data_IF_319205343255
#
_entry.id   IF_319205343255
#
_cell.length_a   1.000
_cell.length_b   1.000
_cell.length_c   1.000
_cell.angle_alpha   90.00
_cell.angle_beta   90.00
_cell.angle_gamma   90.00
#
_symmetry.space_group_name_H-M   'P 1'
#
loop_
_entity.id
_entity.type
_entity.pdbx_description
1 polymer ?
#
# COMPACT_ATOMS: atom_id res chain seq x y z
N UNK A 1 13.28 -5.03 14.57
CA UNK A 1 12.59 -5.71 15.82
C UNK A 1 13.69 -5.18 16.84
N UNK A 2 14.76 -5.33 17.27
CA UNK A 2 15.64 -5.05 18.50
C UNK A 2 15.58 -3.28 18.89
N UNK A 3 15.55 -2.69 17.36
CA UNK A 3 15.32 -1.01 18.09
C UNK A 3 14.11 -0.40 17.93
N UNK A 4 12.85 -1.30 18.03
CA UNK A 4 11.16 -1.15 18.00
C UNK A 4 10.86 0.15 19.17
N UNK A 5 10.46 0.51 18.69
CA UNK A 5 9.84 1.05 19.97
C UNK A 5 9.03 0.62 21.33
N UNK A 6 8.18 -0.08 20.61
CA UNK A 6 7.58 -0.84 22.02
C UNK A 6 8.63 -1.92 22.28
N UNK A 7 8.37 -1.39 23.84
CA UNK A 7 9.04 -2.46 24.56
C UNK A 7 8.88 -4.14 24.49
N UNK A 8 7.96 -4.77 24.27
CA UNK A 8 7.56 -6.19 23.71
C UNK A 8 7.94 -6.66 22.74
N UNK A 9 8.43 -5.59 21.18
CA UNK A 9 9.02 -5.87 20.10
C UNK A 9 10.29 -6.23 20.03
N UNK A 10 11.27 -5.18 20.97
CA UNK A 10 12.37 -5.41 21.93
C UNK A 10 12.66 -6.53 22.53
N UNK A 11 11.90 -7.63 22.94
CA UNK A 11 11.77 -8.69 24.03
C UNK A 11 11.95 -9.69 22.91
N UNK A 12 10.44 -9.56 22.34
CA UNK A 12 10.66 -10.74 21.44
C UNK A 12 11.71 -10.82 20.04
N UNK A 13 12.63 -10.10 19.92
CA UNK A 13 13.54 -9.93 19.14
C UNK A 13 14.88 -10.18 19.94
N UNK A 14 14.94 -9.97 21.30
CA UNK A 14 15.86 -11.13 21.86
C UNK A 14 15.55 -12.71 22.43
N UNK A 15 14.59 -13.19 22.36
CA UNK A 15 14.33 -14.88 22.28
C UNK A 15 14.14 -14.98 20.96
N UNK A 16 13.69 -14.35 19.85
CA UNK A 16 14.19 -14.84 18.63
C UNK A 16 15.65 -15.11 18.61
N UNK A 17 16.55 -14.41 18.98
CA UNK A 17 18.17 -14.03 18.54
C UNK A 17 18.74 -15.28 19.17
N UNK A 18 18.10 -15.45 20.69
CA UNK A 18 18.56 -16.47 21.54
C UNK A 18 18.74 -17.85 20.59
N UNK A 19 17.31 -18.54 20.16
CA UNK A 19 16.96 -19.01 19.41
C UNK A 19 17.67 -19.51 18.10
N UNK A 20 17.41 -18.59 17.32
CA UNK A 20 18.09 -18.05 15.82
C UNK A 20 19.54 -18.41 15.87
N UNK A 21 20.21 -17.95 17.29
CA UNK A 21 21.41 -17.70 16.94
C UNK A 21 22.04 -19.21 17.35
N UNK A 22 21.00 -20.47 18.18
CA UNK A 22 21.96 -21.66 18.04
C UNK A 22 21.82 -22.79 16.80
N UNK A 23 21.22 -22.61 15.94
CA UNK A 23 20.44 -22.69 14.68
C UNK A 23 20.86 -22.47 12.95
N UNK A 24 21.29 -21.18 13.27
CA UNK A 24 21.74 -20.22 12.11
C UNK A 24 22.57 -19.23 12.62
N UNK A 25 23.35 -19.04 13.24
CA UNK A 25 24.39 -18.13 13.81
C UNK A 25 25.26 -17.35 12.93
N UNK A 26 25.21 -17.64 11.94
CA UNK A 26 25.61 -16.98 10.75
C UNK A 26 25.15 -15.82 10.16
N UNK A 27 23.57 -15.73 9.68
CA UNK A 27 22.70 -15.13 9.24
C UNK A 27 21.79 -14.30 9.98
N UNK A 28 21.88 -14.56 11.67
CA UNK A 28 21.51 -13.46 12.64
C UNK A 28 22.72 -12.80 13.01
N UNK A 29 24.37 -13.01 13.50
CA UNK A 29 25.26 -12.49 13.93
C UNK A 29 25.08 -10.71 14.14
N UNK A 30 24.92 -10.44 12.53
CA UNK A 30 24.79 -8.76 12.47
C UNK A 30 23.53 -8.10 13.71
N UNK A 31 22.32 -8.90 14.00
CA UNK A 31 21.48 -8.32 14.72
C UNK A 31 21.84 -8.61 16.19
N UNK A 32 23.31 -8.91 17.05
CA UNK A 32 23.22 -9.09 17.88
C UNK A 32 24.06 -7.40 18.52
N UNK A 33 23.30 -7.30 20.09
CA UNK A 33 23.90 -5.88 20.48
C UNK A 33 25.78 -6.18 21.04
N UNK A 34 25.94 -7.30 20.56
CA UNK A 34 27.80 -6.89 20.26
C UNK A 34 28.26 -6.70 19.20
N UNK A 35 27.45 -6.63 17.96
CA UNK A 35 27.85 -6.82 16.88
C UNK A 35 28.37 -5.01 16.85
N UNK A 36 30.02 -5.61 16.49
CA UNK A 36 30.38 -3.71 15.85
C UNK A 36 29.20 -2.83 15.32
N UNK A 37 28.89 -3.30 14.37
CA UNK A 37 28.31 -2.19 13.59
C UNK A 37 26.26 -1.65 14.27
N UNK A 38 25.82 -2.28 15.24
CA UNK A 38 25.03 -2.81 15.98
C UNK A 38 24.21 -1.12 16.36
N UNK A 39 25.21 -0.43 16.87
CA UNK A 39 25.16 0.88 18.21
C UNK A 39 24.99 2.02 17.44
N UNK A 40 26.12 1.81 16.35
CA UNK A 40 25.64 2.71 15.43
C UNK A 40 24.83 2.87 14.18
N UNK A 41 24.22 1.95 13.88
CA UNK A 41 22.96 1.38 13.06
C UNK A 41 21.74 1.81 14.38
N UNK A 42 21.60 1.46 15.52
CA UNK A 42 20.38 1.85 16.38
C UNK A 42 20.32 3.00 16.56
N UNK A 43 21.35 3.53 17.25
CA UNK A 43 21.63 5.13 17.32
C UNK A 43 21.30 6.38 15.62
N UNK A 44 22.01 5.70 14.60
CA UNK A 44 21.01 6.40 13.53
C UNK A 44 19.50 6.46 13.25
N UNK A 45 19.26 5.06 13.40
CA UNK A 45 17.57 5.30 13.86
C UNK A 45 16.94 6.14 14.46
N UNK A 46 17.32 6.02 15.95
CA UNK A 46 16.50 6.31 16.83
C UNK A 46 16.90 8.19 16.33
N UNK A 47 17.92 8.65 16.23
CA UNK A 47 18.53 10.21 15.98
C UNK A 47 17.22 10.49 14.60
N UNK A 48 17.25 9.77 13.90
CA UNK A 48 16.16 10.23 12.66
C UNK A 48 14.76 9.72 12.96
N UNK A 49 14.61 9.00 14.31
CA UNK A 49 13.03 9.01 14.28
C UNK A 49 13.02 10.38 15.24
N UNK A 50 13.72 10.61 16.02
CA UNK A 50 13.74 11.78 16.62
C UNK A 50 13.55 13.15 15.61
N UNK A 51 14.45 13.65 15.14
CA UNK A 51 14.48 14.59 14.28
C UNK A 51 13.07 14.83 12.95
N UNK A 52 12.73 13.62 12.39
CA UNK A 52 11.75 13.51 11.94
C UNK A 52 10.36 13.62 13.01
N UNK A 53 9.78 13.65 13.88
CA UNK A 53 9.07 13.44 15.02
C UNK A 53 8.73 14.86 14.97
N UNK A 54 10.63 15.55 15.78
CA UNK A 54 10.07 16.93 15.81
C UNK A 54 9.85 17.77 14.65
N UNK A 55 10.69 17.57 13.25
CA UNK A 55 10.33 18.49 12.04
C UNK A 55 8.59 18.42 12.13
N UNK A 56 8.10 17.32 12.14
CA UNK A 56 6.65 16.77 12.08
C UNK A 56 5.87 18.02 12.78
N UNK A 57 6.01 17.93 13.81
CA UNK A 57 5.68 19.26 14.80
C UNK A 57 5.66 20.52 14.09
N UNK A 58 6.51 21.01 13.58
CA UNK A 58 6.37 22.36 12.77
C UNK A 58 5.15 22.19 11.67
N UNK A 59 4.52 21.08 11.58
CA UNK A 59 3.85 21.47 10.27
C UNK A 59 2.32 21.14 10.78
N UNK A 60 2.04 21.43 11.46
CA UNK A 60 -0.05 21.50 12.20
C UNK A 60 -0.57 21.32 11.01
N UNK A 61 -1.30 20.35 11.51
CA UNK A 61 -2.96 19.86 10.03
C UNK A 61 -3.32 20.84 10.64
N UNK A 62 -4.00 21.48 9.54
CA UNK A 62 -4.87 22.67 9.71
C UNK A 62 -5.98 22.16 9.16
N UNK A 63 -6.38 21.15 8.46
CA UNK A 63 -7.77 20.77 8.44
C UNK A 63 -7.80 19.26 9.25
N UNK A 64 -9.25 18.97 9.50
CA UNK A 64 -9.87 17.96 10.50
C UNK A 64 -9.69 16.78 9.40
N UNK A 65 -9.29 15.78 10.56
CA UNK A 65 -8.87 14.34 9.92
C UNK A 65 -10.16 14.22 8.55
N UNK A 66 -10.03 13.91 7.61
CA UNK A 66 -11.49 13.28 7.30
C UNK A 66 -11.71 11.53 7.57
N UNK A 67 -13.35 11.85 7.54
CA UNK A 67 -13.95 10.65 7.88
C UNK A 67 -14.32 9.89 6.80
N UNK A 68 -14.40 10.35 5.37
CA UNK A 68 -14.78 9.40 3.93
C UNK A 68 -13.54 8.79 3.72
N UNK A 69 -14.17 7.02 4.04
CA UNK A 69 -13.58 6.54 2.77
C UNK A 69 -13.21 6.86 1.36
N UNK A 70 -12.09 6.56 0.76
CA UNK A 70 -12.04 6.86 -0.11
C UNK A 70 -10.51 6.80 -0.79
N UNK A 71 -10.13 6.35 -2.55
CA UNK A 71 -8.89 6.10 -2.93
C UNK A 71 -8.63 7.61 -3.69
N UNK A 72 -7.88 8.43 -3.30
CA UNK A 72 -7.20 9.52 -4.21
C UNK A 72 -6.18 9.23 -5.08
N UNK A 73 -5.72 8.93 -6.38
CA UNK A 73 -4.58 9.27 -7.11
C UNK A 73 -3.96 10.45 -6.93
N UNK A 74 -2.65 10.28 -6.50
CA UNK A 74 -1.95 11.62 -5.83
C UNK A 74 -0.92 11.87 -6.41
N UNK A 75 -0.26 10.95 -7.80
CA UNK A 75 0.37 10.98 -8.63
C UNK A 75 0.76 10.15 -9.63
N UNK A 76 0.92 9.99 -11.01
CA UNK A 76 0.84 8.62 -12.06
C UNK A 76 2.08 9.84 -13.15
N UNK A 77 2.62 8.19 -13.70
CA UNK A 77 3.58 8.32 -14.91
C UNK A 77 2.78 9.45 -15.96
N UNK A 78 2.86 10.40 -16.90
CA UNK A 78 2.17 11.41 -17.44
C UNK A 78 2.82 10.47 -18.68
N UNK A 79 4.04 10.40 -18.93
CA UNK A 79 4.54 9.63 -20.23
C UNK A 79 4.21 7.78 -20.13
N UNK A 80 3.87 7.27 -19.58
CA UNK A 80 3.11 5.86 -19.47
C UNK A 80 3.03 4.98 -20.55
N UNK A 81 2.17 5.83 -21.57
CA UNK A 81 1.70 4.85 -22.45
C UNK A 81 3.01 4.91 -23.40
N UNK A 82 3.60 5.82 -23.54
CA UNK A 82 4.41 5.70 -24.91
C UNK A 82 6.14 4.89 -24.24
N UNK A 83 6.30 4.67 -22.92
CA UNK A 83 7.21 3.87 -21.54
C UNK A 83 6.83 2.66 -22.07
N UNK A 84 5.78 2.15 -21.63
CA UNK A 84 5.08 0.95 -21.97
C UNK A 84 5.26 0.22 -23.56
N UNK A 85 4.40 1.08 -24.60
CA UNK A 85 4.80 0.37 -25.98
C UNK A 85 6.20 0.34 -26.24
N UNK A 86 7.02 1.41 -26.06
CA UNK A 86 8.70 1.38 -26.34
C UNK A 86 9.16 -0.19 -25.82
N UNK A 87 8.65 -0.41 -24.32
CA UNK A 87 9.32 -1.38 -23.82
C UNK A 87 8.75 -2.89 -24.71
N UNK A 88 7.64 -2.58 -24.51
CA UNK A 88 7.01 -4.14 -25.63
C UNK A 88 7.36 -4.46 -26.66
N UNK A 89 8.02 -3.45 -27.40
CA UNK A 89 8.95 -3.55 -28.53
C UNK A 89 10.31 -3.84 -28.41
N UNK A 90 10.87 -3.55 -27.22
CA UNK A 90 12.01 -3.42 -26.85
C UNK A 90 12.71 -5.08 -27.16
N UNK A 91 12.10 -5.94 -26.58
CA UNK A 91 12.75 -7.66 -27.15
C UNK A 91 12.62 -7.65 -28.20
N UNK A 92 11.67 -7.27 -29.41
CA UNK A 92 11.99 -7.79 -30.93
C UNK A 92 12.05 -6.78 -31.44
N UNK A 93 13.51 -5.73 -30.93
CA UNK A 93 13.96 -4.83 -32.08
C UNK A 93 15.43 -4.87 -31.76
N UNK A 94 16.44 -4.27 -31.83
CA UNK A 94 17.76 -4.25 -32.08
C UNK A 94 18.07 -2.39 -31.98
N UNK A 95 17.22 -2.21 -31.60
CA UNK A 95 17.03 -0.05 -31.10
C UNK A 95 17.10 0.18 -29.78
N UNK A 96 18.12 0.96 -29.67
CA UNK A 96 18.09 1.15 -28.48
C UNK A 96 16.71 2.18 -28.01
N UNK A 97 16.30 1.88 -26.83
CA UNK A 97 14.95 2.22 -25.63
C UNK A 97 14.57 4.09 -26.38
N UNK A 98 15.75 4.61 -25.77
CA UNK A 98 15.50 6.29 -26.36
C UNK A 98 14.91 6.33 -27.74
N UNK A 99 15.61 5.63 -28.85
CA UNK A 99 15.13 5.75 -30.15
C UNK A 99 13.50 4.80 -30.61
N UNK A 100 13.64 4.13 -29.72
CA UNK A 100 12.19 3.08 -29.70
C UNK A 100 11.04 4.30 -28.81
N UNK A 101 11.21 5.08 -27.86
CA UNK A 101 10.67 6.43 -27.26
C UNK A 101 10.43 7.61 -28.36
N UNK A 102 11.04 7.66 -28.89
CA UNK A 102 11.25 8.61 -30.05
C UNK A 102 10.13 8.01 -31.38
N UNK A 103 10.13 6.70 -31.63
CA UNK A 103 9.36 5.99 -32.66
C UNK A 103 8.04 6.23 -32.08
N UNK A 104 7.62 5.62 -31.01
CA UNK A 104 6.15 5.34 -30.85
C UNK A 104 5.64 6.79 -30.35
N UNK A 105 6.32 7.76 -30.40
CA UNK A 105 5.89 9.09 -30.30
C UNK A 105 5.29 9.66 -31.93
N UNK A 106 6.13 8.99 -32.66
CA UNK A 106 5.50 9.81 -34.02
C UNK A 106 3.93 8.41 -34.61
N UNK A 107 3.60 7.44 -33.78
CA UNK A 107 2.84 5.95 -33.93
C UNK A 107 1.70 6.86 -34.02
N UNK A 108 0.47 6.57 -35.08
CA UNK A 108 -0.48 6.98 -34.57
C UNK A 108 -1.63 6.16 -33.70
N UNK A 109 -2.87 7.01 -33.28
CA UNK A 109 -3.39 6.16 -32.26
C UNK A 109 -4.03 4.87 -32.26
N UNK A 110 -4.38 4.10 -33.89
CA UNK A 110 -4.73 3.13 -34.07
C UNK A 110 -3.41 2.28 -33.78
N UNK A 111 -1.88 2.82 -34.37
CA UNK A 111 -0.75 2.06 -34.49
C UNK A 111 -0.41 1.70 -32.91
N UNK A 112 -0.62 2.42 -31.95
CA UNK A 112 -0.63 2.46 -30.57
C UNK A 112 -1.46 1.19 -29.86
N UNK A 113 -2.62 1.34 -30.59
CA UNK A 113 -3.56 0.54 -30.10
C UNK A 113 -3.18 -1.31 -30.35
N UNK A 114 -3.06 -1.37 -31.66
CA UNK A 114 -2.26 -2.53 -32.47
C UNK A 114 -1.36 -2.66 -31.39
N UNK A 115 -0.49 -2.62 -31.14
CA UNK A 115 1.00 -2.75 -30.36
C UNK A 115 0.23 -3.46 -29.07
N UNK A 116 -0.56 -2.67 -28.29
CA UNK A 116 -0.74 -2.81 -27.07
C UNK A 116 -1.71 -3.95 -27.16
N UNK A 117 -2.81 -4.37 -28.23
CA UNK A 117 -3.87 -5.30 -28.26
C UNK A 117 -2.79 -6.73 -28.94
N UNK A 118 -1.87 -6.72 -29.41
CA UNK A 118 -0.79 -7.44 -29.38
C UNK A 118 -0.21 -7.87 -28.38
N UNK A 119 0.14 -7.05 -27.53
CA UNK A 119 1.06 -7.22 -25.66
C UNK A 119 -0.10 -8.07 -24.71
N UNK A 120 -0.96 -7.17 -25.00
CA UNK A 120 -2.19 -7.92 -24.09
C UNK A 120 -3.12 -9.40 -24.72
N UNK A 121 -2.93 -9.98 -25.97
CA UNK A 121 -3.27 -10.78 -26.42
C UNK A 121 -3.24 -12.52 -25.75
N UNK A 122 -4.49 -13.21 -25.64
CA UNK A 122 -4.08 -14.37 -25.10
C UNK A 122 -4.29 -14.26 -23.76
N UNK A 123 -4.50 -13.48 -23.11
CA UNK A 123 -5.14 -13.65 -21.27
C UNK A 123 -6.21 -14.23 -21.54
N UNK A 124 -5.95 -15.36 -21.05
CA UNK A 124 -7.23 -16.39 -20.21
C UNK A 124 -8.22 -16.41 -19.18
N UNK A 125 -6.84 -15.63 -18.58
CA UNK A 125 -6.89 -15.97 -16.78
C UNK A 125 -6.43 -14.86 -15.95
N UNK A 126 -6.85 -14.52 -14.91
CA UNK A 126 -5.85 -13.54 -14.28
C UNK A 126 -4.00 -14.11 -13.88
N UNK A 127 -4.24 -15.75 -14.01
CA UNK A 127 -2.42 -15.97 -13.77
C UNK A 127 -1.79 -15.96 -15.28
N UNK A 128 -2.22 -15.29 -16.07
CA UNK A 128 -1.60 -14.82 -17.58
C UNK A 128 -1.34 -13.78 -17.25
N UNK A 129 0.08 -13.52 -16.45
CA UNK A 129 0.15 -12.51 -15.76
C UNK A 129 0.69 -11.44 -17.36
N UNK A 130 0.19 -9.85 -17.33
CA UNK A 130 0.75 -9.32 -18.14
C UNK A 130 2.24 -8.93 -18.48
N UNK A 131 3.10 -8.59 -19.30
CA UNK A 131 4.64 -8.92 -19.36
C UNK A 131 5.07 -7.56 -19.00
N UNK A 132 6.33 -7.29 -18.70
CA UNK A 132 7.07 -6.47 -18.02
C UNK A 132 7.33 -4.85 -18.27
N UNK A 133 6.72 -4.87 -19.70
CA UNK A 133 6.21 -3.54 -20.10
C UNK A 133 5.51 -2.73 -19.06
N UNK A 134 4.72 -2.91 -18.66
CA UNK A 134 3.82 -2.52 -17.33
C UNK A 134 4.51 -2.39 -16.48
N UNK A 135 5.59 -2.70 -15.93
CA UNK A 135 6.28 -2.26 -14.78
C UNK A 135 6.62 -0.88 -15.24
N UNK A 136 6.81 0.02 -16.38
CA UNK A 136 7.45 1.41 -16.55
C UNK A 136 6.36 2.40 -16.55
N UNK A 137 5.14 2.09 -15.70
CA UNK A 137 4.06 2.95 -15.64
C UNK A 137 3.95 2.60 -13.93
N UNK A 138 4.03 4.03 -12.93
CA UNK A 138 3.61 4.02 -11.57
C UNK A 138 2.26 4.96 -11.57
N UNK A 139 1.93 4.47 -10.34
CA UNK A 139 0.65 5.21 -9.49
C UNK A 139 0.94 5.47 -8.12
N UNK A 140 0.70 6.90 -7.63
CA UNK A 140 0.30 6.89 -6.25
C UNK A 140 -0.79 7.24 -5.74
N UNK A 141 -1.13 6.28 -5.02
CA UNK A 141 -2.93 6.59 -4.00
C UNK A 141 -2.25 6.72 -2.40
N UNK A 142 -2.91 8.09 -2.27
CA UNK A 142 -3.33 7.52 -0.84
C UNK A 142 -5.03 7.09 -0.88
N UNK A 143 -5.32 6.47 0.29
CA UNK A 143 -5.98 5.34 0.39
C UNK A 143 -6.69 6.09 1.81
N UNK A 144 -7.98 6.02 2.64
CA UNK A 144 -8.39 5.96 3.51
C UNK A 144 -9.86 5.19 3.90
N UNK A 145 -9.42 3.82 4.41
CA UNK A 145 -10.37 2.65 4.58
C UNK A 145 -10.46 2.18 6.31
N UNK A 146 -11.21 1.23 6.31
CA UNK A 146 -11.34 0.38 7.32
C UNK A 146 -9.89 -0.14 7.68
N UNK A 147 -9.44 -0.48 8.87
CA UNK A 147 -8.09 -1.25 8.94
C UNK A 147 -8.15 -2.74 8.81
N UNK A 148 -9.43 -3.23 8.69
CA UNK A 148 -9.39 -4.43 8.65
C UNK A 148 -8.56 -4.42 6.65
N UNK A 149 -9.49 -3.62 5.64
CA UNK A 149 -9.64 -3.16 4.35
C UNK A 149 -7.64 -2.86 4.40
N UNK A 150 -6.98 -2.45 5.28
CA UNK A 150 -5.50 -2.53 5.10
C UNK A 150 -4.82 -3.62 5.61
N UNK A 151 -5.05 -4.72 6.67
CA UNK A 151 -4.66 -5.63 6.75
C UNK A 151 -4.74 -6.60 5.33
N UNK A 152 -5.50 -6.92 4.88
CA UNK A 152 -6.05 -7.48 3.36
C UNK A 152 -4.63 -6.74 2.50
N UNK A 153 -5.04 -5.34 1.84
CA UNK A 153 -4.51 -4.97 1.34
C UNK A 153 -2.74 -5.10 1.18
N UNK A 154 -2.21 -4.92 2.62
CA UNK A 154 -0.93 -4.68 2.08
C UNK A 154 -0.09 -5.91 2.23
N UNK A 155 -0.98 -6.83 2.17
CA UNK A 155 -0.34 -8.25 1.32
C UNK A 155 0.59 -8.35 0.21
N UNK A 156 0.20 -7.06 -0.55
CA UNK A 156 1.06 -7.23 -1.82
C UNK A 156 2.15 -6.62 -1.65
N UNK A 157 3.14 -7.18 -1.60
CA UNK A 157 4.62 -6.77 -1.72
C UNK A 157 5.37 -6.04 -3.08
N UNK A 158 4.76 -6.01 -4.29
CA UNK A 158 5.41 -5.45 -5.49
C UNK A 158 5.08 -4.12 -5.38
N UNK A 159 5.10 -3.16 -4.18
CA UNK A 159 4.53 -1.80 -3.91
C UNK A 159 5.35 -1.19 -2.36
N UNK A 160 5.50 0.03 -2.67
CA UNK A 160 5.68 1.11 -1.67
C UNK A 160 4.75 1.08 -0.88
N UNK A 161 4.45 1.02 0.53
CA UNK A 161 3.36 1.01 1.28
C UNK A 161 4.24 2.04 2.74
N UNK A 162 3.54 2.84 3.21
CA UNK A 162 3.72 3.30 4.37
C UNK A 162 2.18 3.95 4.73
N UNK A 163 1.73 3.64 5.97
CA UNK A 163 0.73 4.04 6.81
C UNK A 163 0.89 5.36 8.06
N UNK A 164 -0.16 5.54 8.43
CA UNK A 164 -0.24 6.53 9.83
C UNK A 164 -0.48 5.53 10.87
N UNK A 165 0.27 5.96 12.07
CA UNK A 165 -0.51 5.38 13.29
C UNK A 165 -1.93 5.04 13.12
N UNK A 166 -2.38 3.82 14.01
CA UNK A 166 -3.85 3.96 14.09
C UNK A 166 -4.49 4.42 15.21
N UNK A 167 -5.52 5.57 14.58
CA UNK A 167 -5.87 6.09 16.02
C UNK A 167 -7.66 6.23 15.48
N UNK A 168 -8.34 7.02 16.58
CA UNK A 168 -9.81 6.68 16.66
C UNK A 168 -10.29 8.01 15.42
N UNK A 169 -9.28 8.76 14.94
CA UNK A 169 -9.47 10.17 14.42
C UNK A 169 -10.06 10.33 13.17
N UNK A 170 -10.09 9.24 12.17
CA UNK A 170 -10.61 8.73 11.08
C UNK A 170 -12.53 8.47 10.74
N UNK A 171 -12.62 8.90 12.62
CA UNK A 171 -13.82 7.90 12.75
C UNK A 171 -14.12 6.10 12.30
N UNK A 172 -14.89 5.27 12.29
CA UNK A 172 -14.80 4.36 12.07
C UNK A 172 -16.36 3.94 10.72
N UNK A 173 -16.43 2.77 10.08
CA UNK A 173 -17.42 1.97 9.40
C UNK A 173 -17.84 1.21 10.12
N UNK A 174 -19.33 1.82 10.08
CA UNK A 174 -20.72 1.17 11.00
C UNK A 174 -21.13 0.15 9.49
N UNK A 175 -20.87 -1.43 9.45
CA UNK A 175 -21.32 -2.80 8.34
C UNK A 175 -22.63 -2.37 8.33
N UNK A 176 -23.10 -2.61 6.99
CA UNK A 176 -24.91 -2.87 6.71
C UNK A 176 -25.35 -4.18 7.75
N UNK A 177 -24.80 -5.02 8.28
CA UNK A 177 -25.20 -6.35 8.63
C UNK A 177 -25.61 -6.19 10.22
N UNK A 178 -24.51 -4.98 10.29
CA UNK A 178 -24.95 -4.75 12.01
C UNK A 178 -25.91 -3.77 12.07
N UNK A 179 -26.34 -3.02 11.02
CA UNK A 179 -27.79 -2.32 11.05
C UNK A 179 -29.18 -3.19 10.79
N UNK A 180 -29.07 -4.40 9.81
CA UNK A 180 -30.10 -5.10 9.71
C UNK A 180 -30.09 -6.35 11.02
N UNK A 181 -29.23 -6.25 11.84
CA UNK A 181 -29.46 -7.34 12.79
C UNK A 181 -29.63 -6.51 13.88
N UNK A 182 -29.95 -5.06 14.09
CA UNK A 182 -30.40 -4.61 15.30
C UNK A 182 -29.45 -4.35 16.22
N UNK A 183 -28.25 -4.21 15.46
CA UNK A 183 -27.05 -3.97 16.84
C UNK A 183 -26.31 -2.73 16.49
N UNK A 184 -26.79 -1.85 15.73
CA UNK A 184 -26.19 -0.46 15.36
C UNK A 184 -25.50 0.04 16.58
N UNK A 185 -26.43 0.18 17.84
CA UNK A 185 -26.64 0.99 19.43
C UNK A 185 -25.47 0.40 19.47
N UNK A 186 -25.15 -0.61 20.03
CA UNK A 186 -24.27 -1.85 20.90
C UNK A 186 -22.95 -1.73 19.75
N UNK A 187 -23.10 -1.71 18.73
CA UNK A 187 -21.71 -1.47 17.77
C UNK A 187 -21.14 0.31 18.41
N UNK A 188 -21.97 0.96 18.25
CA UNK A 188 -21.65 2.25 18.29
C UNK A 188 -20.62 2.45 19.80
N UNK A 189 -21.31 1.92 21.02
CA UNK A 189 -21.25 1.87 22.09
C UNK A 189 -19.80 1.35 22.24
N UNK A 190 -19.47 0.18 22.11
CA UNK A 190 -18.45 -0.44 21.65
C UNK A 190 -17.22 0.47 21.05
N UNK A 191 -17.10 0.98 19.81
CA UNK A 191 -16.41 1.69 19.24
C UNK A 191 -16.36 3.24 20.15
N UNK A 192 -17.43 4.31 20.42
CA UNK A 192 -16.57 5.50 21.24
C UNK A 192 -16.24 4.28 22.35
N UNK A 193 -16.40 3.53 23.47
CA UNK A 193 -16.00 3.22 24.50
C UNK A 193 -14.18 3.09 23.82
N UNK A 194 -13.86 2.20 22.53
CA UNK A 194 -12.49 1.94 22.45
C UNK A 194 -11.77 3.27 22.40
N UNK A 195 -12.12 4.57 21.85
CA UNK A 195 -11.75 5.49 21.21
C UNK A 195 -11.70 6.18 22.38
N UNK A 196 -12.24 6.11 23.79
CA UNK A 196 -12.22 6.89 25.16
C UNK A 196 -11.09 5.99 25.88
N UNK A 197 -10.60 4.71 25.45
CA UNK A 197 -9.44 4.18 25.83
C UNK A 197 -8.35 4.81 25.22
N UNK A 198 -8.39 4.67 23.94
CA UNK A 198 -7.21 5.05 23.13
C UNK A 198 -7.12 6.49 23.16
N UNK A 199 -7.95 7.13 23.64
CA UNK A 199 -7.25 8.86 23.56
C UNK A 199 -6.84 8.98 25.34
N UNK A 200 -7.11 8.00 26.23
CA UNK A 200 -6.71 7.95 27.63
C UNK A 200 -4.92 7.55 27.80
N UNK A 201 -4.66 6.14 27.18
CA UNK A 201 -3.60 6.16 26.54
C UNK A 201 -2.36 6.92 25.83
N UNK A 202 -3.32 7.39 24.64
CA UNK A 202 -2.44 7.78 23.48
C UNK A 202 -1.92 9.59 24.30
N UNK A 203 -2.18 10.03 25.09
CA UNK A 203 -1.69 11.06 25.77
C UNK A 203 -0.09 10.77 26.35
N UNK A 204 0.34 9.24 26.93
CA UNK A 204 1.70 9.35 27.31
C UNK A 204 2.29 7.92 26.55
N UNK A 205 1.00 7.12 25.94
CA UNK A 205 1.74 6.14 25.04
C UNK A 205 1.16 5.81 23.77
N UNK A 206 1.55 6.60 22.72
CA UNK A 206 0.52 6.89 21.71
C UNK A 206 0.96 5.67 20.55
N UNK A 207 1.97 4.83 20.55
CA UNK A 207 2.53 4.05 19.89
C UNK A 207 1.61 2.19 20.65
N UNK A 208 1.53 2.38 21.79
CA UNK A 208 0.96 1.61 22.49
C UNK A 208 -0.62 1.78 22.18
N UNK A 209 -1.63 2.75 22.24
CA UNK A 209 -2.84 3.59 22.20
C UNK A 209 -3.33 2.20 20.90
N UNK A 210 -2.67 2.19 19.80
CA UNK A 210 -2.77 1.21 18.69
C UNK A 210 -3.57 0.42 19.09
N UNK A 211 -2.88 -0.63 20.03
CA UNK A 211 -3.51 -1.73 20.81
C UNK A 211 -5.48 -2.10 20.94
N UNK A 212 -5.60 -0.85 21.50
CA UNK A 212 -7.11 -0.30 21.54
C UNK A 212 -7.93 0.20 20.15
N UNK A 213 -7.55 -0.15 19.24
CA UNK A 213 -8.13 0.46 18.06
C UNK A 213 -8.86 -0.51 17.34
N UNK A 214 -10.18 -0.39 17.53
CA UNK A 214 -10.80 -2.01 16.70
C UNK A 214 -10.30 -1.86 15.11
N UNK A 215 -10.59 -2.91 14.31
CA UNK A 215 -10.80 -3.03 12.72
C UNK A 215 -11.25 -2.10 12.15
N UNK A 216 -12.86 -1.80 12.66
CA UNK A 216 -13.73 -1.12 11.78
C UNK A 216 -13.18 0.64 11.60
N UNK A 217 -12.57 0.87 12.39
CA UNK A 217 -11.30 1.93 12.86
C UNK A 217 -10.90 2.21 11.20
N UNK A 218 -10.94 3.43 10.66
CA UNK A 218 -10.41 4.02 9.45
C UNK A 218 -8.65 4.49 9.32
N UNK A 219 -7.98 4.35 8.92
CA UNK A 219 -6.56 4.38 8.71
C UNK A 219 -5.98 4.60 7.40
N UNK A 220 -5.19 5.74 7.66
CA UNK A 220 -4.99 6.04 5.95
C UNK A 220 -3.75 5.57 5.68
N UNK A 221 -3.26 5.27 4.71
CA UNK A 221 -1.64 4.90 4.32
C UNK A 221 -1.52 5.41 2.80
N UNK A 222 -0.94 5.38 2.37
CA UNK A 222 -0.18 5.32 0.35
C UNK A 222 0.50 4.14 -0.13
N UNK A 223 -0.11 3.85 -1.11
CA UNK A 223 0.11 2.80 -2.19
C UNK A 223 1.04 3.23 -3.72
N UNK A 224 2.29 3.11 -3.60
CA UNK A 224 2.75 3.52 -4.94
C UNK A 224 3.36 2.23 -5.66
N UNK A 225 2.49 1.88 -6.91
CA UNK A 225 2.55 0.72 -7.16
C UNK A 225 2.72 0.90 -8.78
N UNK A 226 3.59 -0.08 -9.35
CA UNK A 226 3.50 -0.17 -10.89
C UNK A 226 2.41 -0.76 -11.45
N UNK A 227 2.01 -0.73 -12.80
CA UNK A 227 0.96 -0.90 -13.56
C UNK A 227 0.62 -2.63 -13.43
N UNK A 228 2.04 -3.09 -13.85
CA UNK A 228 1.72 -4.98 -13.52
C UNK A 228 1.42 -5.34 -12.60
N UNK A 229 2.12 -4.81 -11.13
CA UNK A 229 1.83 -5.27 -9.62
C UNK A 229 -0.11 -4.55 -9.66
N UNK A 230 -0.41 -3.37 -9.95
CA UNK A 230 -1.53 -2.60 -9.67
C UNK A 230 -2.71 -3.61 -10.52
N UNK A 231 -2.54 -3.83 -12.18
CA UNK A 231 -3.39 -4.96 -12.22
C UNK A 231 -3.54 -6.47 -11.86
N UNK A 232 -2.69 -7.04 -10.77
CA UNK A 232 -2.98 -8.49 -10.50
C UNK A 232 -3.60 -7.68 -9.04
N UNK A 233 -3.12 -7.04 -8.12
CA UNK A 233 -4.07 -6.04 -7.00
C UNK A 233 -5.53 -6.21 -7.47
N UNK A 234 -5.89 -5.63 -8.75
CA UNK A 234 -6.77 -5.31 -8.54
C UNK A 234 -7.53 -6.46 -9.40
N UNK A 235 -7.30 -7.20 -10.10
CA UNK A 235 -7.56 -8.65 -10.34
C UNK A 235 -7.92 -9.34 -9.66
N UNK A 236 -6.78 -9.58 -8.47
CA UNK A 236 -7.31 -10.47 -7.37
C UNK A 236 -7.98 -10.00 -6.12
N UNK A 237 -8.08 -8.51 -5.78
CA UNK A 237 -8.85 -8.25 -5.08
C UNK A 237 -10.00 -7.24 -5.29
N UNK A 238 -10.52 -6.86 -6.47
CA UNK A 238 -12.05 -7.01 -7.10
C UNK A 238 -12.95 -7.84 -7.07
N UNK A 239 -12.64 -9.49 -7.25
CA UNK A 239 -13.43 -10.72 -6.89
C UNK A 239 -14.97 -10.55 -6.44
N UNK A 240 -15.94 -11.59 -6.83
CA UNK A 240 -16.79 -11.34 -5.77
C UNK A 240 -16.46 -12.10 -4.30
N UNK A 241 -15.88 -13.48 -4.49
CA UNK A 241 -15.24 -13.85 -2.98
C UNK A 241 -14.78 -12.65 -2.19
N UNK A 242 -14.40 -11.49 -2.37
CA UNK A 242 -13.84 -10.54 -1.75
C UNK A 242 -14.51 -9.97 -0.94
N UNK A 243 -13.98 -9.61 0.42
CA UNK A 243 -14.56 -8.74 1.49
C UNK A 243 -15.30 -7.30 0.56
N UNK A 244 -16.46 -6.67 0.77
CA UNK A 244 -17.14 -5.73 -0.14
C UNK A 244 -15.90 -4.43 0.12
N UNK A 245 -15.84 -4.44 1.15
CA UNK A 245 -14.84 -2.90 1.65
C UNK A 245 -13.17 -3.10 0.44
N UNK A 246 -12.90 -4.00 0.90
CA UNK A 246 -11.34 -4.25 -0.07
C UNK A 246 -11.75 -4.08 -1.56
N UNK A 247 -12.55 -4.68 -2.06
CA UNK A 247 -12.96 -4.84 -3.51
C UNK A 247 -13.27 -3.84 -4.41
N UNK A 248 -14.32 -2.66 -3.23
CA UNK A 248 -14.51 -1.27 -3.32
C UNK A 248 -13.17 -0.06 -3.63
N UNK A 249 -11.94 -0.25 -2.65
CA UNK A 249 -10.68 0.43 -2.37
C UNK A 249 -10.16 -0.46 -4.45
N UNK A 250 -10.27 -1.71 -4.56
CA UNK A 250 -9.44 -1.94 -5.85
C UNK A 250 -10.03 -1.91 -7.05
N UNK A 251 -11.37 -1.93 -6.92
CA UNK A 251 -11.96 -0.92 -7.83
C UNK A 251 -11.73 0.59 -8.41
N UNK A 252 -12.07 0.88 -6.90
CA UNK A 252 -11.58 2.45 -7.11
C UNK A 252 -10.15 2.80 -7.48
N UNK A 253 -9.23 2.47 -7.15
CA UNK A 253 -7.95 2.15 -8.14
C UNK A 253 -7.87 2.17 -9.46
N UNK A 254 -8.54 1.16 -10.19
CA UNK A 254 -8.98 0.93 -11.07
C UNK A 254 -9.52 2.16 -12.07
N UNK A 255 -10.53 2.77 -11.50
CA UNK A 255 -11.63 3.83 -12.10
C UNK A 255 -10.49 5.24 -12.24
N UNK A 256 -9.52 5.37 -10.93
CA UNK A 256 -8.72 6.38 -11.17
C UNK A 256 -7.50 6.00 -12.17
N UNK A 257 -6.94 4.72 -12.71
CA UNK A 257 -6.47 4.59 -13.64
C UNK A 257 -7.04 4.66 -15.10
N UNK A 258 -8.29 4.60 -14.92
CA UNK A 258 -9.12 4.80 -16.18
C UNK A 258 -9.12 5.82 -16.71
N UNK A 259 -9.13 6.82 -15.58
CA UNK A 259 -9.55 8.33 -15.26
C UNK A 259 -8.33 9.10 -16.42
N UNK A 260 -7.20 8.89 -15.78
CA UNK A 260 -5.95 9.21 -16.36
C UNK A 260 -5.38 8.18 -17.71
N UNK A 261 -5.49 7.16 -17.98
CA UNK A 261 -5.03 6.43 -18.91
C UNK A 261 -6.22 5.80 -19.16
N UNK A 262 -6.96 6.00 -19.99
CA UNK A 262 -7.84 5.06 -20.68
C UNK A 262 -7.34 3.74 -21.91
N UNK A 263 -6.46 4.17 -22.32
CA UNK A 263 -5.67 3.07 -23.38
C UNK A 263 -5.19 2.15 -22.00
N UNK A 264 -4.60 2.51 -21.51
CA UNK A 264 -3.67 1.76 -20.53
C UNK A 264 -4.96 0.71 -19.22
N UNK A 265 -6.59 1.06 -19.31
CA UNK A 265 -7.35 0.63 -18.20
C UNK A 265 -7.88 -0.94 -18.85
N UNK A 266 -7.44 -0.94 -20.34
CA UNK A 266 -7.36 -2.28 -21.57
C UNK A 266 -6.80 -3.23 -20.63
N UNK A 267 -5.54 -2.81 -20.02
CA UNK A 267 -5.04 -4.54 -19.16
C UNK A 267 -5.87 -4.42 -17.88
N UNK A 268 -6.70 -4.09 -17.57
CA UNK A 268 -7.37 -4.64 -16.30
C UNK A 268 -8.63 -5.29 -16.90
N UNK A 269 -8.66 -7.19 -16.98
CA UNK A 269 -9.53 -7.62 -17.88
C UNK A 269 -10.59 -8.10 -17.00
N UNK A 270 -10.03 -8.62 -15.80
CA UNK A 270 -10.96 -9.28 -15.22
C UNK A 270 -11.23 -7.80 -13.30
N UNK A 271 -11.36 -6.77 -13.42
CA UNK A 271 -11.55 -6.15 -12.49
C UNK A 271 -13.31 -5.81 -12.24
#
# INVERSE_FOLDING_TARGET
LRTHPLQEMRDLAELAQGELGKVIPSFVRRAKKSNRHFPAMAKHRSDVMAAMQEMAAQFPSRSPASKESGVVLVDYDHGAEDQILAAALYPELHLPFSQLLKHVRTLTPEQRDKILDSYLAGRANRRHKPGRALEHAYYTFDILADFGVYRDLQRHRMLTQQRQLLSTNHGYVLPELMSEAGLEREYKEVMERAADVYTKIAADFPREAQYAVPFGYRVRWYFSVNLRALVWLCELRSMAQGHPAYRRVAQQMFLEVKRVHPRLARCFKFV
#
